data_IF_453994881139
#
_entry.id   IF_453994881139
#
_cell.length_a   1.000
_cell.length_b   1.000
_cell.length_c   1.000
_cell.angle_alpha   90.00
_cell.angle_beta   90.00
_cell.angle_gamma   90.00
#
_symmetry.space_group_name_H-M   'P 1'
#
loop_
_entity.id
_entity.type
_entity.pdbx_description
1 polymer ?
#
# COMPACT_ATOMS: atom_id res chain seq x y z
N UNK A 1 -28.00 -15.10 20.11
CA UNK A 1 -27.40 -14.14 19.00
C UNK A 1 -26.98 -13.14 20.11
N UNK A 2 -27.59 -12.74 21.25
CA UNK A 2 -27.47 -11.96 22.54
C UNK A 2 -26.32 -12.29 23.27
N UNK A 3 -26.02 -13.70 23.44
CA UNK A 3 -24.87 -13.99 24.28
C UNK A 3 -23.87 -14.29 23.70
N UNK A 4 -23.81 -14.56 22.82
CA UNK A 4 -22.36 -15.16 21.57
C UNK A 4 -21.57 -13.52 21.33
N UNK A 5 -22.65 -12.01 21.38
CA UNK A 5 -21.92 -11.26 20.99
C UNK A 5 -21.39 -10.46 22.39
N UNK A 6 -21.84 -11.52 23.71
CA UNK A 6 -20.69 -11.16 24.71
C UNK A 6 -19.35 -11.49 25.06
N UNK A 7 -18.92 -12.15 24.48
CA UNK A 7 -17.30 -12.83 24.18
C UNK A 7 -16.80 -12.70 23.06
N UNK A 8 -17.54 -12.00 21.81
CA UNK A 8 -16.76 -11.58 20.81
C UNK A 8 -15.66 -10.05 20.71
N UNK A 9 -14.36 -10.45 20.40
CA UNK A 9 -13.28 -9.61 21.21
C UNK A 9 -12.80 -9.13 19.71
N UNK A 10 -12.86 -7.53 19.34
CA UNK A 10 -12.53 -7.21 18.32
C UNK A 10 -10.71 -6.85 18.26
N UNK A 11 -10.15 -8.27 17.14
CA UNK A 11 -8.82 -8.06 17.34
C UNK A 11 -8.40 -7.23 16.23
N UNK A 12 -6.90 -6.55 16.28
CA UNK A 12 -6.27 -5.53 15.00
C UNK A 12 -5.30 -6.08 14.81
N UNK A 13 -4.85 -6.25 13.39
CA UNK A 13 -3.70 -6.88 12.41
C UNK A 13 -3.28 -5.57 11.99
N UNK A 14 -1.81 -6.02 11.99
CA UNK A 14 -0.55 -5.05 11.00
C UNK A 14 -0.78 -6.06 9.99
N UNK A 15 -0.39 -6.18 8.89
CA UNK A 15 -0.30 -7.10 8.07
C UNK A 15 0.86 -6.49 6.89
N UNK A 16 1.90 -7.47 6.61
CA UNK A 16 2.55 -7.35 5.51
C UNK A 16 2.50 -8.11 4.41
N UNK A 17 2.72 -7.73 2.92
CA UNK A 17 2.88 -8.87 1.91
C UNK A 17 3.46 -8.01 0.64
N UNK A 18 4.19 -9.25 0.42
CA UNK A 18 4.50 -9.06 -1.56
C UNK A 18 3.09 -9.23 -2.00
N UNK A 19 3.02 -8.19 -2.92
CA UNK A 19 1.73 -8.55 -3.77
C UNK A 19 1.39 -8.62 -5.00
N UNK A 20 2.77 -9.31 -5.55
CA UNK A 20 2.96 -9.58 -6.79
C UNK A 20 2.43 -10.36 -7.41
N UNK A 21 1.81 -11.88 -6.73
CA UNK A 21 0.80 -12.72 -6.61
C UNK A 21 -0.62 -12.45 -6.19
N UNK A 22 -0.24 -11.31 -6.37
CA UNK A 22 -2.25 -10.63 -5.72
C UNK A 22 -3.00 -10.10 -6.39
N UNK A 23 -4.13 -10.17 -7.12
CA UNK A 23 -4.89 -9.01 -7.45
C UNK A 23 -5.25 -7.99 -6.45
N UNK A 24 -4.56 -7.43 -5.58
CA UNK A 24 -5.33 -6.61 -4.91
C UNK A 24 -5.43 -7.08 -3.30
N UNK A 25 -5.84 -6.14 -2.32
CA UNK A 25 -6.49 -6.56 -1.40
C UNK A 25 -7.59 -7.02 -0.80
N UNK A 26 -8.81 -6.48 -1.74
CA UNK A 26 -10.03 -6.95 -1.65
C UNK A 26 -10.32 -8.00 -2.43
N UNK A 27 -11.21 -8.87 -2.10
CA UNK A 27 -11.59 -9.82 -2.58
C UNK A 27 -12.82 -10.05 -4.07
N UNK A 28 -12.01 -10.66 -4.76
CA UNK A 28 -12.76 -10.31 -6.66
C UNK A 28 -12.64 -11.31 -7.11
N UNK A 29 -13.36 -11.82 -8.67
CA UNK A 29 -13.54 -12.97 -9.34
C UNK A 29 -12.50 -13.39 -10.05
N UNK A 30 -11.07 -12.26 -10.04
CA UNK A 30 -10.43 -12.30 -11.03
C UNK A 30 -8.79 -12.80 -10.45
N UNK A 31 -9.01 -13.29 -9.64
CA UNK A 31 -7.85 -13.74 -8.71
C UNK A 31 -7.84 -13.72 -7.42
N UNK A 32 -6.34 -14.36 -6.92
CA UNK A 32 -6.51 -14.92 -5.56
C UNK A 32 -6.04 -12.85 -5.07
N UNK A 33 -6.23 -12.63 -4.01
CA UNK A 33 -6.00 -11.66 -2.91
C UNK A 33 -5.99 -11.65 -1.68
N UNK A 34 -5.52 -11.19 -0.67
CA UNK A 34 -4.30 -10.91 0.35
C UNK A 34 -5.63 -11.27 1.45
N UNK A 35 -6.94 -10.38 1.47
CA UNK A 35 -8.08 -10.65 2.13
C UNK A 35 -8.86 -11.74 1.90
N UNK A 36 -8.75 -12.45 0.88
CA UNK A 36 -9.32 -13.91 0.69
C UNK A 36 -8.21 -14.89 1.44
N UNK A 37 -7.55 -14.82 1.28
CA UNK A 37 -5.87 -16.08 1.69
C UNK A 37 -6.29 -15.67 3.49
N UNK A 38 -6.50 -14.10 4.15
CA UNK A 38 -6.38 -14.00 5.34
C UNK A 38 -7.61 -14.90 5.99
N UNK A 39 -8.82 -14.39 5.30
CA UNK A 39 -9.82 -14.79 5.64
C UNK A 39 -10.03 -16.45 5.93
N UNK A 40 -9.97 -17.48 4.93
CA UNK A 40 -9.29 -18.63 5.17
C UNK A 40 -8.39 -19.02 5.76
N UNK A 41 -7.55 -18.35 6.00
CA UNK A 41 -6.25 -18.87 7.04
C UNK A 41 -6.66 -19.05 8.22
N UNK A 42 -7.31 -17.89 8.95
CA UNK A 42 -7.70 -17.20 10.15
C UNK A 42 -9.09 -18.37 10.26
N UNK A 43 -10.09 -18.43 9.58
CA UNK A 43 -11.36 -18.95 9.77
C UNK A 43 -10.95 -20.65 10.01
N UNK A 44 -10.47 -21.00 9.05
CA UNK A 44 -9.36 -22.47 9.54
C UNK A 44 -9.02 -22.71 10.62
N UNK A 45 -7.76 -21.62 11.39
CA UNK A 45 -7.00 -21.84 12.10
C UNK A 45 -8.12 -21.61 13.51
N UNK A 46 -8.87 -20.81 13.74
CA UNK A 46 -9.76 -20.82 14.48
C UNK A 46 -10.90 -21.26 14.92
N UNK A 47 -11.27 -21.77 14.17
CA UNK A 47 -12.29 -22.95 13.78
C UNK A 47 -13.74 -21.91 13.31
N UNK A 48 -13.90 -20.91 13.25
CA UNK A 48 -14.57 -19.67 13.31
C UNK A 48 -14.65 -19.09 11.94
N UNK A 49 -16.23 -18.43 11.75
CA UNK A 49 -16.36 -17.95 10.09
C UNK A 49 -15.79 -16.31 10.23
N UNK A 50 -14.73 -16.06 9.95
CA UNK A 50 -13.80 -14.94 9.91
C UNK A 50 -13.82 -13.87 8.48
N UNK A 51 -14.54 -12.86 9.18
CA UNK A 51 -14.20 -11.68 8.10
C UNK A 51 -13.42 -10.79 8.47
N UNK A 52 -12.33 -10.41 7.20
CA UNK A 52 -10.94 -9.34 7.68
C UNK A 52 -11.97 -7.86 7.33
N UNK A 53 -11.63 -6.87 7.59
CA UNK A 53 -11.96 -5.52 7.10
C UNK A 53 -10.39 -4.59 7.43
N UNK A 54 -10.37 -4.35 5.89
CA UNK A 54 -8.81 -3.80 5.73
C UNK A 54 -8.83 -2.50 5.75
N UNK A 55 -7.93 -1.58 6.71
CA UNK A 55 -8.03 -0.26 6.25
C UNK A 55 -7.71 0.36 4.77
N UNK A 56 -7.02 0.31 3.58
CA UNK A 56 -6.47 0.21 2.66
C UNK A 56 -7.25 -0.68 1.66
N UNK A 57 -7.28 -0.51 0.57
CA UNK A 57 -7.43 -1.39 -0.60
C UNK A 57 -6.51 -1.03 -1.60
N UNK A 58 -5.20 -2.22 -1.75
CA UNK A 58 -4.11 -1.78 -2.46
C UNK A 58 -4.86 -2.51 -3.85
N UNK A 59 -4.33 -1.87 -5.08
CA UNK A 59 -4.46 -2.62 -6.64
C UNK A 59 -3.32 -3.84 -6.58
N UNK A 60 -3.80 -4.48 -7.75
CA UNK A 60 -2.91 -5.20 -7.59
C UNK A 60 -1.61 -5.41 -8.00
N UNK A 61 -0.38 -6.31 -7.56
CA UNK A 61 0.61 -6.06 -7.38
C UNK A 61 1.27 -4.97 -6.17
N UNK A 62 0.50 -4.27 -5.81
CA UNK A 62 1.27 -3.10 -4.51
C UNK A 62 1.60 -4.09 -3.68
N UNK A 63 2.53 -3.93 -2.66
CA UNK A 63 3.23 -5.02 -1.55
C UNK A 63 2.67 -3.64 -0.67
N UNK A 64 2.55 -4.38 0.55
CA UNK A 64 2.91 -3.32 2.15
C UNK A 64 3.52 -3.99 2.85
N UNK A 65 4.35 -3.29 3.78
CA UNK A 65 4.77 -2.93 5.27
C UNK A 65 3.90 -3.29 6.34
N UNK A 66 2.67 -2.53 6.34
CA UNK A 66 2.08 -2.64 7.60
C UNK A 66 0.10 -2.06 6.88
N UNK A 67 -0.26 -2.83 6.16
CA UNK A 67 -1.97 -2.87 5.90
C UNK A 67 -2.60 -3.14 7.06
N UNK A 68 -3.10 -2.46 7.67
CA UNK A 68 -4.21 -2.53 9.22
C UNK A 68 -5.18 -2.89 8.77
N UNK A 69 -6.09 -4.33 9.85
CA UNK A 69 -7.22 -5.17 9.39
C UNK A 69 -7.71 -5.46 10.70
N UNK A 70 -8.99 -5.42 10.43
CA UNK A 70 -9.71 -6.07 12.07
C UNK A 70 -10.32 -7.34 11.44
N UNK A 71 -10.52 -8.42 12.79
CA UNK A 71 -11.68 -8.94 12.72
C UNK A 71 -12.15 -9.20 14.50
N UNK A 72 -13.56 -9.80 14.03
CA UNK A 72 -14.28 -10.55 15.32
C UNK A 72 -13.85 -11.95 15.83
N UNK A 73 -13.85 -11.72 16.54
CA UNK A 73 -13.25 -13.43 17.23
C UNK A 73 -13.35 -13.91 18.69
N UNK A 74 -13.77 -15.19 18.89
CA UNK A 74 -14.31 -15.69 20.35
C UNK A 74 -12.82 -16.66 20.97
N UNK A 75 -12.00 -15.79 20.34
CA UNK A 75 -10.41 -16.92 20.32
C UNK A 75 -10.28 -16.60 21.82
N UNK A 76 -9.47 -17.57 22.70
CA UNK A 76 -9.10 -17.37 23.61
C UNK A 76 -7.39 -16.93 24.14
N UNK A 77 -7.04 -16.95 22.49
CA UNK A 77 -5.41 -16.59 22.62
C UNK A 77 -4.99 -15.10 22.71
N UNK A 78 -4.68 -14.90 23.60
CA UNK A 78 -3.82 -13.58 24.11
C UNK A 78 -3.32 -13.07 22.94
N UNK A 79 -3.92 -11.53 22.58
CA UNK A 79 -3.93 -10.62 21.68
C UNK A 79 -2.41 -10.33 21.12
N UNK A 80 -1.61 -10.25 21.55
CA UNK A 80 -0.23 -9.79 21.16
C UNK A 80 0.56 -11.41 20.33
N UNK A 81 -0.02 -12.47 21.00
CA UNK A 81 0.39 -13.77 20.40
C UNK A 81 -0.42 -14.15 19.04
N UNK A 82 -0.81 -13.50 19.17
CA UNK A 82 -1.61 -14.09 17.83
C UNK A 82 -0.74 -14.07 16.12
N UNK A 83 -0.05 -12.81 16.08
CA UNK A 83 0.84 -13.28 15.12
C UNK A 83 1.65 -14.28 14.78
N UNK A 84 2.06 -14.54 15.92
CA UNK A 84 3.08 -15.84 16.04
C UNK A 84 2.11 -16.95 15.93
N UNK A 85 1.26 -17.34 16.19
CA UNK A 85 0.46 -18.28 16.25
C UNK A 85 0.07 -18.94 14.27
N UNK A 86 -0.23 -17.49 14.15
CA UNK A 86 -0.88 -16.98 12.45
C UNK A 86 0.06 -17.14 11.66
N UNK A 87 1.24 -16.72 11.72
CA UNK A 87 2.16 -16.82 10.56
C UNK A 87 2.85 -18.20 10.41
N UNK A 88 3.18 -19.47 10.94
CA UNK A 88 3.21 -20.18 10.37
C UNK A 88 2.30 -21.09 9.39
N UNK A 89 0.95 -20.43 9.06
CA UNK A 89 -0.44 -20.97 8.70
C UNK A 89 -0.41 -20.14 7.14
N UNK A 90 0.45 -19.21 7.39
CA UNK A 90 -0.04 -18.07 6.32
C UNK A 90 1.11 -18.28 5.05
N UNK A 91 0.96 -18.06 3.76
CA UNK A 91 1.81 -18.20 2.45
C UNK A 91 3.43 -17.44 2.86
N UNK A 92 4.13 -17.54 2.29
CA UNK A 92 5.75 -16.79 2.81
C UNK A 92 5.52 -14.87 2.43
N UNK A 93 4.63 -15.13 1.55
CA UNK A 93 4.58 -13.35 0.88
C UNK A 93 3.48 -12.57 1.74
N UNK A 94 2.48 -13.06 2.64
CA UNK A 94 2.27 -12.92 3.86
C UNK A 94 2.27 -12.66 4.77
N UNK A 95 2.55 -11.87 5.67
CA UNK A 95 3.02 -12.10 7.58
C UNK A 95 2.06 -10.72 7.94
N UNK A 96 1.99 -11.24 9.35
CA UNK A 96 1.28 -10.14 10.75
C UNK A 96 2.21 -10.00 11.17
N UNK A 97 2.43 -8.74 11.06
CA UNK A 97 3.35 -8.07 11.91
C UNK A 97 3.01 -8.06 13.65
N UNK A 98 2.10 -7.24 13.66
CA UNK A 98 1.78 -7.61 15.34
C UNK A 98 0.43 -7.97 15.18
N UNK A 99 -0.51 -7.62 16.32
CA UNK A 99 -1.80 -8.31 16.75
C UNK A 99 -1.80 -7.80 17.95
N UNK A 100 -3.14 -7.38 18.28
CA UNK A 100 -3.79 -6.79 19.62
C UNK A 100 -5.00 -6.79 19.64
N UNK A 101 -5.81 -6.41 20.91
CA UNK A 101 -7.00 -6.29 21.00
C UNK A 101 -7.14 -4.67 21.03
N UNK A 102 -8.73 -4.43 20.16
CA UNK A 102 -9.45 -3.04 19.94
C UNK A 102 -10.42 -3.24 20.32
N UNK A 103 -11.41 -2.21 20.87
CA UNK A 103 -12.70 -1.60 21.00
C UNK A 103 -13.51 -2.14 20.06
N UNK A 104 -14.65 -3.06 20.37
CA UNK A 104 -15.31 -3.23 19.61
C UNK A 104 -16.08 -2.31 18.32
N UNK A 105 -16.06 -0.95 18.45
CA UNK A 105 -16.19 0.06 17.66
C UNK A 105 -14.95 0.40 16.77
N UNK A 106 -13.82 -0.17 16.86
CA UNK A 106 -13.02 0.45 16.26
C UNK A 106 -13.08 0.06 14.30
N UNK A 107 -12.95 1.07 13.88
CA UNK A 107 -12.77 0.94 12.39
C UNK A 107 -12.09 0.79 11.87
N UNK A 108 -10.73 0.28 10.78
CA UNK A 108 -9.67 1.01 10.45
C UNK A 108 -9.79 1.73 9.10
N UNK A 109 -10.99 2.28 8.28
CA UNK A 109 -11.06 2.97 7.80
C UNK A 109 -11.88 4.30 8.39
N UNK A 110 -12.02 4.56 9.74
CA UNK A 110 -13.34 5.17 9.64
C UNK A 110 -12.46 6.54 11.48
N UNK A 111 -11.20 6.03 11.75
CA UNK A 111 -10.23 6.71 12.16
C UNK A 111 -9.47 7.45 11.36
N UNK A 112 -8.91 8.92 12.38
CA UNK A 112 -7.41 9.13 11.36
C UNK A 112 -6.41 8.30 11.06
N UNK A 113 -6.56 8.61 9.92
CA UNK A 113 -4.96 7.85 9.35
C UNK A 113 -4.18 8.44 8.06
N UNK A 114 -2.98 8.14 8.15
CA UNK A 114 -2.40 8.93 7.40
C UNK A 114 -1.94 7.42 6.45
N UNK A 115 -1.45 7.50 5.39
CA UNK A 115 -1.18 6.57 4.30
C UNK A 115 -0.06 6.96 3.65
N UNK A 116 0.75 6.52 3.40
CA UNK A 116 2.23 6.73 2.58
C UNK A 116 2.49 5.48 1.76
N UNK A 117 2.75 6.03 0.46
CA UNK A 117 2.40 4.91 -0.48
C UNK A 117 4.15 5.48 -0.93
N UNK A 118 5.31 4.62 -1.68
CA UNK A 118 6.29 4.67 -2.08
C UNK A 118 6.15 4.00 -3.70
N UNK A 119 6.90 4.86 -4.67
CA UNK A 119 7.22 4.68 -5.95
C UNK A 119 8.38 3.79 -6.26
N UNK A 120 9.10 2.86 -6.35
CA UNK A 120 10.14 2.44 -6.85
C UNK A 120 10.97 2.76 -7.80
N UNK A 121 11.91 2.95 -8.32
CA UNK A 121 12.49 3.56 -9.29
C UNK A 121 13.90 3.13 -9.67
N UNK A 122 14.06 2.04 -10.60
CA UNK A 122 15.65 1.65 -10.75
C UNK A 122 16.08 2.55 -12.09
N UNK A 123 16.77 3.86 -11.72
CA UNK A 123 17.30 4.47 -12.51
C UNK A 123 18.69 4.33 -13.19
N UNK A 124 18.84 3.21 -14.03
CA UNK A 124 20.06 3.03 -14.76
C UNK A 124 19.61 2.36 -15.89
N UNK A 125 20.69 2.19 -16.91
CA UNK A 125 20.96 1.46 -18.72
C UNK A 125 20.51 -0.24 -18.30
N UNK A 126 21.00 -0.46 -17.32
CA UNK A 126 20.58 -2.23 -17.00
C UNK A 126 19.52 -2.41 -16.48
N UNK A 127 18.70 -3.20 -16.24
CA UNK A 127 17.96 -3.85 -15.52
C UNK A 127 18.70 -4.76 -14.21
N UNK A 128 18.42 -4.76 -12.79
CA UNK A 128 18.88 -5.43 -12.11
C UNK A 128 17.82 -6.39 -11.67
N UNK A 129 18.41 -8.01 -12.21
CA UNK A 129 17.09 -8.67 -11.64
C UNK A 129 16.58 -9.22 -10.05
N UNK A 130 16.84 -8.52 -9.01
CA UNK A 130 16.55 -8.17 -7.49
C UNK A 130 15.62 -7.09 -7.59
N UNK A 131 15.69 -6.18 -8.80
CA UNK A 131 14.41 -5.09 -8.54
C UNK A 131 13.17 -5.52 -9.72
N UNK A 132 13.68 -6.33 -10.52
CA UNK A 132 12.82 -6.45 -11.38
C UNK A 132 11.21 -6.76 -10.86
N UNK A 133 10.92 -7.21 -9.76
CA UNK A 133 9.03 -7.21 -8.87
C UNK A 133 8.89 -5.90 -8.02
N UNK A 134 9.97 -5.21 -7.66
CA UNK A 134 9.99 -4.13 -7.18
C UNK A 134 10.24 -2.47 -7.37
N UNK A 135 10.81 -2.52 -8.43
CA UNK A 135 10.87 -0.80 -9.03
C UNK A 135 10.68 -0.72 -10.92
N UNK A 136 10.56 0.34 -11.06
CA UNK A 136 10.26 0.67 -12.50
C UNK A 136 11.55 0.63 -13.20
N UNK A 137 12.17 0.49 -14.20
CA UNK A 137 13.00 0.66 -15.01
C UNK A 137 12.94 2.11 -15.83
N UNK A 138 13.76 3.02 -15.29
CA UNK A 138 13.64 4.01 -16.13
C UNK A 138 15.33 4.11 -16.82
N UNK A 139 15.70 4.34 -18.01
CA UNK A 139 16.78 4.14 -18.50
C UNK A 139 17.67 5.11 -18.86
N UNK A 140 16.90 6.65 -18.95
CA UNK A 140 17.14 7.90 -19.49
C UNK A 140 17.36 8.72 -17.59
N UNK A 141 18.70 9.43 -17.60
CA UNK A 141 18.45 10.13 -16.53
C UNK A 141 17.75 11.01 -16.07
N UNK A 142 17.49 10.72 -14.56
CA UNK A 142 16.23 11.26 -14.77
C UNK A 142 16.91 13.08 -13.53
N UNK A 143 16.28 13.89 -13.74
CA UNK A 143 16.12 15.42 -13.06
C UNK A 143 15.94 15.42 -11.42
N UNK A 144 16.33 14.47 -10.16
CA UNK A 144 15.90 14.39 -9.23
C UNK A 144 15.14 15.91 -8.37
N UNK A 145 16.03 17.06 -8.72
CA UNK A 145 15.87 18.63 -8.36
C UNK A 145 14.85 18.80 -8.79
N UNK A 146 14.56 18.61 -10.24
CA UNK A 146 12.97 18.94 -11.06
C UNK A 146 11.58 18.24 -10.62
N UNK A 147 12.10 16.44 -10.30
CA UNK A 147 10.82 15.98 -9.46
C UNK A 147 10.32 16.59 -8.28
N UNK A 148 11.71 17.07 -7.37
CA UNK A 148 11.25 17.49 -6.42
C UNK A 148 10.66 18.79 -6.06
N UNK A 149 10.83 19.75 -7.05
CA UNK A 149 10.56 21.21 -7.09
C UNK A 149 9.08 20.83 -7.50
N UNK A 150 8.39 20.05 -8.53
CA UNK A 150 7.55 19.81 -9.18
C UNK A 150 6.55 19.00 -8.23
N UNK A 151 7.05 18.12 -7.17
CA UNK A 151 6.08 17.47 -5.87
C UNK A 151 5.57 18.22 -5.48
N UNK A 152 5.85 19.42 -4.44
CA UNK A 152 5.57 20.40 -4.03
C UNK A 152 4.20 21.11 -4.40
N UNK A 153 3.71 21.42 -5.72
CA UNK A 153 2.92 22.04 -6.55
C UNK A 153 1.22 20.71 -5.96
N UNK A 154 2.23 19.73 -5.91
CA UNK A 154 0.69 18.13 -5.70
C UNK A 154 0.55 18.11 -4.09
N UNK A 155 1.43 18.86 -3.36
CA UNK A 155 1.00 19.15 -1.82
C UNK A 155 0.17 19.99 -1.45
N UNK A 156 -0.64 19.67 -0.75
CA UNK A 156 -2.00 20.04 0.07
C UNK A 156 -3.23 20.11 -0.17
N UNK A 157 -4.46 20.24 -0.67
CA UNK A 157 -5.90 20.15 -0.69
C UNK A 157 -6.26 20.33 -2.16
N UNK A 158 -6.42 19.55 -2.99
CA UNK A 158 -6.87 19.97 -4.14
C UNK A 158 -7.49 19.48 -4.78
N UNK A 159 -8.36 19.40 -6.47
CA UNK A 159 -8.91 18.61 -6.88
C UNK A 159 -7.98 17.80 -7.33
N UNK A 160 -8.37 16.03 -7.84
CA UNK A 160 -6.87 15.36 -7.96
C UNK A 160 -7.72 14.80 -8.98
N UNK A 161 -8.90 14.85 -9.89
CA UNK A 161 -9.42 14.65 -11.20
C UNK A 161 -8.37 14.47 -11.93
N UNK A 162 -7.47 15.22 -12.36
CA UNK A 162 -6.88 14.50 -13.44
C UNK A 162 -5.60 13.59 -13.40
N UNK A 163 -5.41 13.14 -11.32
CA UNK A 163 -4.57 12.13 -11.47
C UNK A 163 -5.52 11.36 -10.78
N UNK A 164 -6.46 11.09 -11.45
CA UNK A 164 -7.30 9.40 -11.12
C UNK A 164 -7.92 8.86 -12.77
N UNK A 165 -7.71 7.23 -12.58
CA UNK A 165 -7.97 7.03 -13.22
C UNK A 165 -9.85 7.03 -13.76
N UNK A 166 -10.07 6.81 -14.87
CA UNK A 166 -11.83 7.17 -15.04
C UNK A 166 -12.58 6.25 -14.73
N UNK A 167 -12.26 5.44 -13.77
CA UNK A 167 -13.40 4.07 -13.18
C UNK A 167 -13.41 4.17 -11.77
N UNK A 168 -13.26 5.48 -11.44
CA UNK A 168 -13.26 5.63 -9.76
C UNK A 168 -14.60 5.87 -9.81
N UNK A 169 -14.72 5.16 -8.13
CA UNK A 169 -16.10 4.93 -7.54
C UNK A 169 -16.21 6.13 -6.57
N UNK A 170 -15.32 6.65 -6.41
CA UNK A 170 -15.27 7.99 -5.38
C UNK A 170 -16.18 9.24 -5.41
N UNK A 171 -16.90 9.31 -4.70
CA UNK A 171 -17.92 10.64 -4.63
C UNK A 171 -17.18 11.88 -4.63
N UNK A 172 -15.75 12.58 -4.38
CA UNK A 172 -15.44 13.16 -4.79
C UNK A 172 -14.07 12.68 -4.61
N UNK A 173 -13.15 14.18 -5.52
CA UNK A 173 -11.90 13.48 -6.48
C UNK A 173 -10.76 14.71 -5.49
N UNK A 174 -11.55 15.38 -4.68
CA UNK A 174 -10.44 16.37 -3.80
C UNK A 174 -10.17 15.41 -2.47
N UNK A 175 -9.11 15.57 -2.28
CA UNK A 175 -8.12 14.62 -1.32
C UNK A 175 -6.77 15.47 -0.89
N UNK A 176 -6.37 15.46 0.51
CA UNK A 176 -5.32 16.32 0.95
C UNK A 176 -4.30 15.59 0.98
N UNK A 177 -2.76 15.66 0.49
CA UNK A 177 -1.57 15.26 -0.05
C UNK A 177 -0.84 15.88 1.28
N UNK A 178 -0.50 15.04 2.32
CA UNK A 178 0.37 16.28 3.34
C UNK A 178 2.03 16.13 3.19
N UNK A 179 2.41 15.42 2.24
CA UNK A 179 3.92 15.43 1.63
C UNK A 179 4.07 14.63 0.63
N UNK A 180 5.01 15.04 -0.41
CA UNK A 180 5.63 14.41 -1.17
C UNK A 180 7.24 14.39 -0.78
N UNK A 181 8.22 13.06 -1.17
CA UNK A 181 9.01 13.45 -0.75
C UNK A 181 9.91 12.54 -2.02
N UNK A 182 10.90 13.29 -2.96
CA UNK A 182 11.95 12.52 -3.99
C UNK A 182 13.42 12.57 -3.49
N UNK A 183 13.51 10.91 -3.22
CA UNK A 183 14.90 10.62 -3.06
C UNK A 183 15.90 10.15 -3.84
N UNK A 184 16.67 9.92 -4.06
CA UNK A 184 17.93 9.02 -4.94
C UNK A 184 18.87 8.46 -4.05
N UNK A 185 19.36 7.11 -4.25
CA UNK A 185 20.36 5.83 -3.51
C UNK A 185 21.26 5.68 -4.52
N UNK A 186 22.14 5.52 -4.72
CA UNK A 186 23.05 4.71 -5.27
C UNK A 186 22.61 3.43 -4.72
N UNK A 187 22.52 2.60 -6.31
CA UNK A 187 22.22 0.83 -6.43
C UNK A 187 22.63 0.14 -6.79
N UNK A 188 23.74 0.21 -7.82
CA UNK A 188 25.07 -0.22 -8.21
C UNK A 188 25.96 0.48 -8.76
N UNK A 189 27.09 0.44 -9.09
CA UNK A 189 28.53 0.57 -9.04
C UNK A 189 28.45 0.16 -10.38
N UNK A 190 29.98 0.64 -10.76
CA UNK A 190 31.20 0.27 -11.95
C UNK A 190 30.42 1.15 -13.49
N UNK A 191 30.58 0.52 -14.62
CA UNK A 191 30.59 0.79 -15.60
C UNK A 191 29.19 1.78 -16.38
N UNK A 192 27.96 1.05 -15.67
CA UNK A 192 26.56 1.42 -16.05
C UNK A 192 26.37 1.51 -14.24
N UNK A 193 26.35 2.44 -13.47
CA UNK A 193 26.10 2.74 -12.78
C UNK A 193 24.75 2.84 -12.65
N UNK A 194 23.66 2.60 -11.14
CA UNK A 194 22.06 2.65 -11.08
C UNK A 194 22.21 2.96 -10.16
N UNK A 195 20.64 4.11 -9.88
CA UNK A 195 20.27 4.82 -8.33
C UNK A 195 19.15 4.08 -8.33
N UNK A 196 18.54 4.01 -7.16
CA UNK A 196 16.87 3.88 -6.75
C UNK A 196 16.77 4.84 -6.07
N UNK A 197 15.60 5.43 -7.11
CA UNK A 197 14.68 6.48 -6.64
C UNK A 197 13.26 6.27 -6.39
N UNK A 198 13.24 6.98 -4.83
CA UNK A 198 11.90 6.90 -4.38
C UNK A 198 11.45 7.82 -4.48
N UNK A 199 9.82 7.76 -4.91
CA UNK A 199 8.43 9.10 -4.68
C UNK A 199 8.17 8.33 -3.63
N UNK A 200 7.55 9.03 -2.13
CA UNK A 200 6.91 8.51 -1.37
C UNK A 200 6.29 10.02 -1.42
N UNK A 201 4.52 9.45 -1.33
CA UNK A 201 3.59 10.35 -1.54
C UNK A 201 2.80 9.86 0.29
N UNK A 202 2.40 10.99 0.77
CA UNK A 202 1.89 10.72 2.16
C UNK A 202 0.54 11.69 2.09
N UNK A 203 -0.42 10.99 2.37
CA UNK A 203 -1.78 11.91 2.38
C UNK A 203 -2.93 10.85 3.32
N UNK A 204 -4.03 11.31 3.80
CA UNK A 204 -5.15 11.21 4.13
C UNK A 204 -5.89 9.55 3.65
N UNK A 205 -6.09 10.03 2.05
CA UNK A 205 -6.88 9.11 1.69
C UNK A 205 -5.95 9.25 -0.23
N UNK A 206 -6.28 8.58 -0.65
CA UNK A 206 -5.85 7.96 -2.85
C UNK A 206 -7.06 7.54 -3.31
N UNK A 207 -7.12 8.48 -4.63
CA UNK A 207 -7.82 7.94 -5.61
C UNK A 207 -7.45 6.52 -6.58
N UNK A 208 -8.07 6.01 -6.85
CA UNK A 208 -7.56 4.57 -8.21
C UNK A 208 -6.70 5.52 -8.94
N UNK A 209 -5.47 4.64 -8.66
CA UNK A 209 -4.25 5.00 -9.73
C UNK A 209 -3.45 6.31 -9.16
N UNK A 210 -3.95 7.03 -8.35
CA UNK A 210 -3.40 8.64 -8.23
C UNK A 210 -1.95 8.39 -7.75
N UNK A 211 -1.58 7.60 -6.81
CA UNK A 211 -0.13 7.79 -6.47
C UNK A 211 0.62 7.56 -7.74
N UNK A 212 0.20 6.29 -8.89
CA UNK A 212 0.93 5.58 -9.58
C UNK A 212 1.15 7.13 -10.80
N UNK A 213 -0.20 8.02 -10.72
CA UNK A 213 -0.29 8.73 -12.24
C UNK A 213 0.61 10.09 -11.41
N UNK A 214 0.64 10.29 -10.17
CA UNK A 214 1.68 11.23 -9.30
C UNK A 214 2.76 10.98 -9.86
N UNK A 215 3.62 9.28 -9.83
CA UNK A 215 4.81 9.12 -10.22
C UNK A 215 5.30 9.24 -11.52
N UNK A 216 4.28 8.77 -12.39
CA UNK A 216 4.32 9.03 -13.68
C UNK A 216 4.40 10.43 -14.36
N UNK A 217 4.02 11.20 -13.20
CA UNK A 217 3.96 12.75 -14.22
C UNK A 217 5.37 13.18 -13.28
N UNK A 218 5.74 13.19 -12.20
CA UNK A 218 7.03 13.23 -11.37
C UNK A 218 8.10 13.03 -12.79
N UNK A 219 8.10 11.56 -12.89
CA UNK A 219 8.89 11.02 -13.99
C UNK A 219 9.40 11.43 -15.41
N UNK A 220 8.39 11.94 -16.18
CA UNK A 220 8.03 12.64 -17.08
C UNK A 220 8.92 14.42 -16.97
N UNK A 221 8.80 15.01 -15.87
CA UNK A 221 9.57 16.14 -15.46
C UNK A 221 11.26 15.83 -15.46
N UNK A 222 11.16 14.68 -14.75
CA UNK A 222 12.65 14.43 -14.11
C UNK A 222 13.37 14.07 -15.98
N UNK A 223 12.29 13.68 -16.77
CA UNK A 223 13.13 13.54 -17.81
C UNK A 223 12.71 14.60 -18.99
N UNK A 224 12.56 15.66 -18.48
CA UNK A 224 12.50 16.81 -19.50
C UNK A 224 11.15 17.12 -20.13
N UNK A 225 10.49 16.04 -20.21
CA UNK A 225 9.29 16.21 -21.05
C UNK A 225 8.12 17.18 -20.58
N UNK A 226 7.97 17.09 -19.53
CA UNK A 226 7.13 18.35 -19.03
C UNK A 226 7.83 19.14 -17.52
N UNK A 227 7.23 20.24 -17.78
CA UNK A 227 7.81 21.51 -17.17
C UNK A 227 6.66 21.82 -16.26
N UNK A 228 7.23 22.71 -14.74
CA UNK A 228 6.50 23.11 -13.93
C UNK A 228 4.82 23.19 -14.10
N UNK A 229 4.62 23.98 -15.43
CA UNK A 229 3.51 24.77 -15.51
C UNK A 229 2.25 23.48 -15.96
N UNK A 230 2.51 22.57 -16.50
CA UNK A 230 1.46 21.46 -16.81
C UNK A 230 1.10 20.58 -15.61
N UNK A 231 1.57 21.08 -14.51
CA UNK A 231 1.53 20.26 -13.12
C UNK A 231 0.25 21.53 -12.60
#
# INVERSE_FOLDING_TARGET
>A
DRERMRFMKRFKLVVAYDGTNYCGWQIQPNGITVEEVLNKTLSRFLKEEIHIIGASRTDSGVHSFGNVAVFDSETTIPPEKLCFALNPQLPEDIRIVSSEQVPGDFHPRYCDTRKTYEYHIQNGKIPLPTERLYSHLVIFPLNIQAMQEASQYLVGTHDFKSFCAAKTQAQTTVRTVTGIEVEAHPLSEGEYPSKKVIIRVTGEGFLYNMVRIISGTLIKVGLGVLSLIHI
#
